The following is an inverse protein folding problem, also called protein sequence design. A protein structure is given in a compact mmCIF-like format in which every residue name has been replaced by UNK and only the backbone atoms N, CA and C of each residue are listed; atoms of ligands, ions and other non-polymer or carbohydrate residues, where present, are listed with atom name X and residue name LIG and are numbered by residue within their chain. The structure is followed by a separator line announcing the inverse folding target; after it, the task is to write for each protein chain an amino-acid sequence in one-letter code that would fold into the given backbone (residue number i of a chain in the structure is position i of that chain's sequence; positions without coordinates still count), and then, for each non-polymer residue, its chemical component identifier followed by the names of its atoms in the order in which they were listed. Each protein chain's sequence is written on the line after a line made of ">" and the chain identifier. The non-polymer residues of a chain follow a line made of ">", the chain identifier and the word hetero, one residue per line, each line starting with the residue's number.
data_IF_000300933803
#
_entry.id   IF_000300933803
#
_cell.length_a   1.000
_cell.length_b   1.000
_cell.length_c   1.000
_cell.angle_alpha   90.00
_cell.angle_beta   90.00
_cell.angle_gamma   90.00
#
_symmetry.space_group_name_H-M   'P 1'
#
loop_
_entity.id
_entity.type
_entity.pdbx_description
1 polymer ?
#
# COMPACT_ATOMS: atom_id res chain seq x y z
N UNK A 1 -8.32 6.94 17.07
CA UNK A 1 -9.72 6.43 17.16
C UNK A 1 -9.89 5.17 16.30
N UNK A 2 -9.73 5.30 15.00
CA UNK A 2 -9.89 4.11 14.10
C UNK A 2 -8.81 4.13 13.01
N UNK A 3 -8.73 5.20 12.25
CA UNK A 3 -7.70 5.29 11.18
C UNK A 3 -7.71 6.70 10.58
N UNK A 4 -7.23 7.67 11.31
CA UNK A 4 -7.22 9.07 10.80
C UNK A 4 -5.80 9.47 10.35
N UNK A 5 -5.31 8.83 9.31
CA UNK A 5 -3.94 9.16 8.80
C UNK A 5 -4.02 9.66 7.35
N UNK A 6 -2.94 9.57 6.61
CA UNK A 6 -2.96 10.04 5.19
C UNK A 6 -2.84 8.84 4.24
N UNK A 7 -3.77 8.70 3.33
CA UNK A 7 -3.71 7.56 2.37
C UNK A 7 -2.72 7.86 1.24
N UNK A 8 -1.98 6.87 0.81
CA UNK A 8 -0.98 7.10 -0.28
C UNK A 8 -1.68 7.09 -1.65
N UNK A 9 -1.50 8.16 -2.40
CA UNK A 9 -2.12 8.28 -3.74
C UNK A 9 -1.37 7.42 -4.77
N UNK A 10 -2.04 7.04 -5.83
CA UNK A 10 -1.37 6.21 -6.89
C UNK A 10 -0.15 6.95 -7.47
N UNK A 11 -0.21 8.26 -7.55
CA UNK A 11 0.94 9.05 -8.09
C UNK A 11 2.20 8.82 -7.23
N UNK A 12 2.03 8.62 -5.94
CA UNK A 12 3.22 8.39 -5.06
C UNK A 12 3.38 6.90 -4.71
N UNK A 13 2.55 6.04 -5.25
CA UNK A 13 2.67 4.58 -4.95
C UNK A 13 3.62 3.90 -5.96
N UNK A 14 4.81 4.41 -6.12
CA UNK A 14 5.77 3.79 -7.08
C UNK A 14 6.51 2.63 -6.40
N UNK A 15 6.51 2.60 -5.09
CA UNK A 15 7.17 1.47 -4.36
C UNK A 15 6.23 0.25 -4.33
N UNK A 16 4.97 0.41 -4.71
CA UNK A 16 4.03 -0.75 -4.70
C UNK A 16 3.04 -0.62 -5.86
N UNK A 17 3.10 -1.53 -6.81
CA UNK A 17 2.16 -1.47 -7.97
C UNK A 17 0.73 -1.85 -7.53
N UNK A 18 0.53 -3.08 -7.10
CA UNK A 18 -0.84 -3.49 -6.64
C UNK A 18 -0.88 -3.56 -5.10
N UNK A 19 -0.51 -2.48 -4.45
CA UNK A 19 -0.52 -2.46 -2.96
C UNK A 19 -0.77 -1.03 -2.46
N UNK A 20 -1.55 -0.89 -1.42
CA UNK A 20 -1.85 0.47 -0.87
C UNK A 20 -0.81 0.85 0.19
N UNK A 21 -0.93 2.02 0.79
CA UNK A 21 0.06 2.44 1.83
C UNK A 21 -0.54 3.52 2.73
N UNK A 22 -0.29 3.44 4.02
CA UNK A 22 -0.82 4.46 4.97
C UNK A 22 0.33 5.26 5.57
N UNK A 23 0.43 6.52 5.21
CA UNK A 23 1.53 7.37 5.75
C UNK A 23 1.02 8.20 6.94
N UNK A 24 1.56 7.97 8.11
CA UNK A 24 1.11 8.74 9.31
C UNK A 24 1.93 10.04 9.39
N UNK A 25 1.26 11.18 9.30
CA UNK A 25 1.98 12.50 9.35
C UNK A 25 2.31 12.88 10.80
N UNK A 26 1.33 12.95 11.67
CA UNK A 26 1.60 13.32 13.11
C UNK A 26 2.74 12.45 13.64
N UNK A 27 2.59 11.15 13.55
CA UNK A 27 3.66 10.22 14.00
C UNK A 27 4.32 9.63 12.75
N UNK A 28 5.40 10.24 12.29
CA UNK A 28 6.10 9.77 11.05
C UNK A 28 6.13 8.24 10.95
N UNK A 29 5.22 7.66 10.20
CA UNK A 29 5.18 6.17 10.06
C UNK A 29 4.69 5.78 8.66
N UNK A 30 5.61 5.75 7.72
CA UNK A 30 5.27 5.36 6.33
C UNK A 30 5.16 3.83 6.22
N UNK A 31 3.96 3.32 6.09
CA UNK A 31 3.78 1.83 6.00
C UNK A 31 3.02 1.45 4.72
N UNK A 32 3.58 0.57 3.92
CA UNK A 32 2.90 0.15 2.67
C UNK A 32 2.30 -1.25 2.83
N UNK A 33 1.04 -1.41 2.53
CA UNK A 33 0.38 -2.75 2.65
C UNK A 33 -0.06 -3.23 1.26
N UNK A 34 0.56 -4.28 0.77
CA UNK A 34 0.19 -4.81 -0.59
C UNK A 34 -1.09 -5.66 -0.52
N UNK A 35 -1.71 -5.91 -1.65
CA UNK A 35 -2.96 -6.73 -1.65
C UNK A 35 -2.68 -8.13 -1.09
N UNK A 36 -3.51 -8.60 -0.19
CA UNK A 36 -3.29 -9.96 0.41
C UNK A 36 -3.08 -11.03 -0.67
N UNK A 37 -3.87 -11.00 -1.72
CA UNK A 37 -3.72 -12.01 -2.81
C UNK A 37 -2.77 -11.50 -3.90
N UNK A 38 -1.67 -10.87 -3.53
CA UNK A 38 -0.71 -10.37 -4.57
C UNK A 38 0.59 -11.18 -4.55
N UNK A 39 1.43 -11.01 -5.54
CA UNK A 39 2.73 -11.76 -5.60
C UNK A 39 3.83 -10.85 -6.17
N UNK A 40 5.08 -11.15 -5.88
CA UNK A 40 6.20 -10.31 -6.42
C UNK A 40 6.69 -9.34 -5.34
N UNK A 41 7.92 -8.91 -5.45
CA UNK A 41 8.49 -7.95 -4.44
C UNK A 41 7.90 -6.55 -4.64
N UNK A 42 7.77 -6.11 -5.87
CA UNK A 42 7.19 -4.75 -6.14
C UNK A 42 5.68 -4.86 -6.40
N UNK A 43 5.04 -5.89 -5.87
CA UNK A 43 3.56 -6.07 -6.07
C UNK A 43 3.22 -6.11 -7.57
N UNK A 44 3.84 -7.00 -8.30
CA UNK A 44 3.56 -7.09 -9.77
C UNK A 44 2.70 -8.32 -10.09
N UNK A 45 3.06 -9.47 -9.59
CA UNK A 45 2.25 -10.71 -9.87
C UNK A 45 1.01 -10.75 -8.96
N UNK A 46 0.11 -11.67 -9.20
CA UNK A 46 -1.12 -11.76 -8.36
C UNK A 46 -1.54 -13.22 -8.16
N UNK A 47 -2.23 -13.50 -7.08
CA UNK A 47 -2.70 -14.89 -6.81
C UNK A 47 -4.23 -14.96 -6.87
N UNK A 48 -4.83 -14.25 -7.80
CA UNK A 48 -6.33 -14.27 -7.92
C UNK A 48 -6.76 -13.85 -9.33
N UNK A 49 -7.26 -14.78 -10.11
CA UNK A 49 -7.71 -14.44 -11.50
C UNK A 49 -9.19 -14.04 -11.49
N UNK A 50 -10.05 -14.89 -11.01
CA UNK A 50 -11.51 -14.56 -10.97
C UNK A 50 -11.87 -13.88 -9.64
#
# INVERSE_FOLDING_TARGET
>A
RKGHFSRCPKQYKHYCIKGRCRFVVAEQTPSCVCDEGYIGARCERVDLFY
#
